data_IF_345942108037
#
_entry.id   IF_345942108037
#
_cell.length_a   1.000
_cell.length_b   1.000
_cell.length_c   1.000
_cell.angle_alpha   90.00
_cell.angle_beta   90.00
_cell.angle_gamma   90.00
#
_symmetry.space_group_name_H-M   'P 1'
#
loop_
_entity.id
_entity.type
_entity.pdbx_description
1 polymer ?
#
# COMPACT_ATOMS: atom_id res chain seq x y z
N UNK A 1 -8.55 2.73 29.54
CA UNK A 1 -7.27 3.48 29.91
C UNK A 1 -6.70 4.24 28.57
N UNK A 2 -6.74 5.23 28.79
CA UNK A 2 -5.90 6.67 28.20
C UNK A 2 -4.26 6.42 28.60
N UNK A 3 -3.39 6.05 27.71
CA UNK A 3 -2.17 5.87 28.04
C UNK A 3 -1.38 7.13 28.80
N UNK A 4 -0.32 7.70 29.30
CA UNK A 4 0.30 8.20 29.50
C UNK A 4 1.32 8.24 28.65
N UNK A 5 1.62 9.91 28.74
CA UNK A 5 2.58 9.95 26.96
C UNK A 5 3.66 10.50 27.88
N UNK A 6 5.02 10.50 27.39
CA UNK A 6 6.04 10.84 27.53
C UNK A 6 6.82 11.08 25.84
N UNK A 7 7.87 12.24 26.06
CA UNK A 7 9.06 12.11 25.29
C UNK A 7 10.47 12.91 25.47
N UNK A 8 10.86 12.34 25.14
CA UNK A 8 12.77 12.44 24.96
C UNK A 8 13.32 14.24 25.75
N UNK A 9 12.34 15.38 24.93
CA UNK A 9 12.20 16.72 24.32
C UNK A 9 10.82 17.13 23.97
N UNK A 10 10.72 18.14 24.37
CA UNK A 10 9.38 18.70 24.02
C UNK A 10 9.89 20.51 24.23
N UNK A 11 8.95 21.36 22.40
CA UNK A 11 9.09 22.50 22.45
C UNK A 11 7.96 22.84 23.22
N UNK A 12 8.20 24.24 23.74
CA UNK A 12 7.20 24.92 24.28
C UNK A 12 5.75 25.14 23.77
N UNK A 13 4.24 24.70 24.09
CA UNK A 13 2.65 24.45 23.74
C UNK A 13 2.75 23.29 22.67
N UNK A 14 3.55 22.59 22.63
CA UNK A 14 3.75 21.13 22.25
C UNK A 14 3.82 19.49 22.63
N UNK A 15 2.92 19.84 23.94
CA UNK A 15 3.21 18.49 24.74
C UNK A 15 3.24 16.75 24.23
N UNK A 16 3.81 16.23 24.26
CA UNK A 16 3.42 14.86 24.17
C UNK A 16 1.95 14.38 24.31
N UNK A 17 1.25 14.58 24.97
CA UNK A 17 0.11 14.34 25.35
C UNK A 17 -0.89 14.57 23.75
N UNK A 18 -0.36 15.64 23.40
CA UNK A 18 -1.20 16.40 21.99
C UNK A 18 -1.75 15.22 20.66
N UNK A 19 -0.59 14.11 20.96
CA UNK A 19 -0.88 13.23 20.25
C UNK A 19 -1.51 12.67 20.47
N UNK A 20 -2.64 12.37 21.47
CA UNK A 20 -3.49 11.55 21.91
C UNK A 20 -5.08 12.36 21.36
N UNK A 21 -5.03 13.45 21.19
CA UNK A 21 -5.84 14.30 20.89
C UNK A 21 -6.64 13.82 19.45
N UNK A 22 -7.37 13.62 19.10
CA UNK A 22 -8.11 13.81 17.77
C UNK A 22 -8.51 15.18 16.82
N UNK A 23 -8.84 15.83 18.12
CA UNK A 23 -8.52 17.35 17.30
C UNK A 23 -7.51 18.54 17.39
N UNK A 24 -6.81 17.73 18.14
CA UNK A 24 -5.54 18.62 18.32
C UNK A 24 -4.72 18.99 16.49
N UNK A 25 -5.06 19.90 16.07
CA UNK A 25 -4.32 20.92 15.22
C UNK A 25 -2.70 20.59 15.34
N UNK A 26 -2.24 20.80 16.67
CA UNK A 26 -0.89 20.93 16.92
C UNK A 26 0.43 20.20 17.34
N UNK A 27 -0.21 18.79 17.60
CA UNK A 27 0.66 17.46 18.03
C UNK A 27 1.83 17.94 18.93
N UNK A 28 2.69 16.80 19.15
CA UNK A 28 3.70 16.97 19.89
C UNK A 28 5.12 17.56 18.81
N UNK A 29 5.81 18.36 19.12
CA UNK A 29 7.11 18.43 18.24
C UNK A 29 8.31 18.32 19.46
N UNK A 30 9.50 17.61 19.14
CA UNK A 30 10.61 17.29 19.68
C UNK A 30 11.72 18.83 20.04
N UNK A 31 12.40 18.83 21.29
CA UNK A 31 13.38 19.90 20.79
C UNK A 31 14.31 19.43 20.10
N UNK A 32 15.95 20.14 20.24
CA UNK A 32 16.37 20.55 19.25
C UNK A 32 17.10 18.74 19.13
N UNK A 33 18.01 18.89 18.34
CA UNK A 33 18.38 17.29 17.63
C UNK A 33 19.58 16.85 18.49
N UNK A 34 19.64 17.05 19.37
CA UNK A 34 21.11 16.61 20.35
C UNK A 34 21.58 15.24 20.20
N UNK A 35 20.49 14.24 20.06
CA UNK A 35 20.66 12.77 20.15
C UNK A 35 19.14 12.27 19.43
N UNK A 36 19.25 10.80 19.57
CA UNK A 36 17.86 10.12 19.11
C UNK A 36 16.76 10.64 20.16
N UNK A 37 15.60 10.48 19.26
CA UNK A 37 14.36 11.61 20.27
C UNK A 37 13.41 9.83 20.11
N UNK A 38 12.05 10.49 20.98
CA UNK A 38 11.27 9.23 21.16
C UNK A 38 10.40 9.93 21.73
N UNK A 39 9.05 9.36 21.70
CA UNK A 39 7.87 9.29 21.65
C UNK A 39 7.50 8.09 22.28
N UNK A 40 7.05 8.15 23.94
CA UNK A 40 6.37 6.89 24.63
C UNK A 40 5.01 6.90 25.18
N UNK A 41 4.40 6.05 24.77
CA UNK A 41 3.26 5.75 25.55
C UNK A 41 3.72 4.51 26.50
N UNK A 42 2.71 5.08 27.69
CA UNK A 42 2.63 3.97 28.84
C UNK A 42 1.33 3.76 29.10
N UNK A 43 0.39 2.32 28.87
CA UNK A 43 -0.88 2.14 29.12
C UNK A 43 -0.83 1.56 30.46
N UNK A 44 0.01 2.04 31.14
CA UNK A 44 -0.05 1.36 33.08
C UNK A 44 -0.11 0.43 33.14
N UNK A 45 -0.04 -0.33 32.37
CA UNK A 45 -0.50 -2.41 32.47
C UNK A 45 -0.31 -2.92 30.92
N UNK A 46 0.11 -3.76 30.97
CA UNK A 46 0.14 -4.96 29.80
C UNK A 46 -1.26 -4.73 28.89
N UNK A 47 -1.37 -4.56 27.96
CA UNK A 47 -2.04 -4.93 26.63
C UNK A 47 -2.07 -5.35 25.36
N UNK A 48 -2.90 -5.99 24.52
CA UNK A 48 -2.37 -6.30 23.62
C UNK A 48 -3.33 -5.45 22.65
N UNK A 49 -2.41 -4.32 21.22
CA UNK A 49 -2.65 -4.46 19.93
C UNK A 49 -2.08 -4.61 19.21
N UNK A 50 -2.48 -4.41 17.60
CA UNK A 50 -2.40 -5.28 16.55
C UNK A 50 -1.76 -3.90 16.04
N UNK A 51 -1.61 -2.60 15.84
CA UNK A 51 -0.81 -1.44 15.38
C UNK A 51 -0.87 -0.15 15.44
N UNK A 52 -0.03 0.56 14.86
CA UNK A 52 -0.50 2.14 14.95
C UNK A 52 -0.59 2.95 13.66
N UNK A 53 -1.63 3.74 14.10
CA UNK A 53 -1.47 5.01 12.70
C UNK A 53 -0.88 5.96 13.49
N UNK A 54 0.03 6.27 12.72
CA UNK A 54 0.83 7.66 12.76
C UNK A 54 0.51 9.19 12.17
N UNK A 55 -0.25 9.94 12.17
CA UNK A 55 0.10 11.33 11.31
C UNK A 55 1.21 12.33 12.38
N UNK A 56 2.34 12.58 11.43
CA UNK A 56 3.24 13.35 10.71
C UNK A 56 2.89 14.78 11.17
N UNK A 57 3.75 15.69 11.50
CA UNK A 57 3.59 16.79 11.20
C UNK A 57 4.47 16.69 9.43
N UNK A 58 3.95 18.26 8.28
CA UNK A 58 3.85 17.97 7.12
C UNK A 58 5.12 18.25 6.46
N UNK A 59 5.97 19.15 7.60
CA UNK A 59 7.52 19.18 7.62
C UNK A 59 8.52 18.45 8.07
N UNK A 60 8.27 18.06 9.10
CA UNK A 60 9.30 17.79 10.72
C UNK A 60 8.89 16.27 10.79
N UNK A 61 8.79 15.14 9.89
CA UNK A 61 8.77 13.76 9.94
C UNK A 61 9.52 13.20 9.82
N UNK A 62 9.63 12.10 10.74
CA UNK A 62 10.76 10.66 10.69
C UNK A 62 10.93 10.03 9.02
N UNK A 63 12.22 10.15 8.50
CA UNK A 63 12.25 9.52 7.26
C UNK A 63 12.64 8.12 7.84
N UNK A 64 13.84 7.70 8.90
CA UNK A 64 14.03 5.89 9.75
C UNK A 64 13.24 6.30 11.47
N UNK A 65 12.86 5.40 11.31
CA UNK A 65 12.43 5.09 13.05
C UNK A 65 11.90 3.72 13.25
N UNK A 66 12.01 3.50 14.86
CA UNK A 66 11.55 2.37 14.76
C UNK A 66 10.39 2.66 15.80
N UNK A 67 9.21 1.33 16.19
CA UNK A 67 8.38 1.32 17.17
C UNK A 67 9.16 -0.38 17.62
N UNK A 68 9.17 -0.12 19.06
CA UNK A 68 9.83 -0.24 20.60
C UNK A 68 9.08 -0.70 21.61
N UNK A 69 8.99 -1.77 22.11
CA UNK A 69 8.10 -2.50 23.33
C UNK A 69 9.05 -2.53 23.86
N UNK A 70 8.28 -2.64 25.63
CA UNK A 70 9.00 -2.93 26.46
C UNK A 70 8.10 -3.47 27.71
N UNK A 71 8.35 -4.43 28.47
CA UNK A 71 7.52 -4.72 29.83
C UNK A 71 7.90 -3.77 31.01
N UNK A 72 9.10 -3.61 31.08
CA UNK A 72 9.63 -3.28 32.59
C UNK A 72 10.45 -1.42 31.90
N UNK A 73 9.84 -0.88 30.70
CA UNK A 73 10.70 0.21 30.18
C UNK A 73 12.04 0.64 29.88
N UNK A 74 12.76 -0.75 30.32
CA UNK A 74 14.13 -0.37 30.45
C UNK A 74 14.83 -1.64 29.51
N UNK A 75 14.68 -2.69 28.80
CA UNK A 75 14.94 -3.65 27.76
C UNK A 75 13.93 -3.16 27.13
N UNK A 76 14.13 -2.89 25.26
CA UNK A 76 13.45 -2.85 24.86
C UNK A 76 13.83 -3.42 23.38
N UNK A 77 12.39 -4.37 22.48
CA UNK A 77 12.57 -4.79 21.65
C UNK A 77 12.17 -4.11 20.81
N UNK A 78 12.69 -4.01 19.26
CA UNK A 78 11.97 -3.33 18.40
C UNK A 78 10.95 -4.47 17.36
N UNK A 79 9.76 -3.94 16.91
CA UNK A 79 9.08 -4.89 16.41
C UNK A 79 8.40 -4.76 15.21
N UNK A 80 8.95 -3.14 14.95
CA UNK A 80 8.83 -2.38 13.38
C UNK A 80 10.27 -1.38 13.22
N UNK A 81 10.58 -1.68 11.86
CA UNK A 81 11.67 -0.67 11.75
C UNK A 81 10.86 0.02 10.15
N UNK A 82 11.46 1.18 10.25
CA UNK A 82 10.80 1.97 8.96
C UNK A 82 12.02 2.63 8.83
N UNK A 83 12.24 2.91 6.91
CA UNK A 83 13.47 3.27 6.38
C UNK A 83 12.88 4.15 5.56
N UNK A 84 13.48 4.86 4.91
CA UNK A 84 13.07 6.16 3.92
C UNK A 84 11.65 7.06 3.53
N UNK A 85 10.97 6.83 5.11
CA UNK A 85 9.38 7.50 5.49
C UNK A 85 9.35 8.88 4.77
N UNK A 86 8.35 8.76 4.14
CA UNK A 86 8.09 10.24 3.36
C UNK A 86 6.95 11.14 4.04
N UNK A 87 6.91 10.73 5.37
CA UNK A 87 5.69 11.47 6.14
C UNK A 87 4.53 11.44 6.24
N UNK A 88 3.39 12.71 6.21
CA UNK A 88 2.06 12.05 5.76
C UNK A 88 1.47 11.29 6.63
N UNK A 89 0.99 10.33 6.79
CA UNK A 89 0.21 9.17 7.30
C UNK A 89 0.89 7.68 7.23
N UNK A 90 1.29 7.17 8.58
CA UNK A 90 2.04 5.42 8.78
C UNK A 90 1.08 4.62 8.79
N UNK A 91 1.21 3.57 8.64
CA UNK A 91 0.26 2.35 9.13
C UNK A 91 0.81 0.68 9.80
N UNK A 92 1.58 1.00 10.84
CA UNK A 92 1.75 -0.04 10.79
C UNK A 92 1.20 -0.99 11.48
N UNK A 93 2.22 -2.17 11.18
CA UNK A 93 1.00 -4.04 11.28
C UNK A 93 1.91 -4.34 12.20
N UNK A 94 1.54 -4.23 13.73
CA UNK A 94 2.41 -5.04 14.51
C UNK A 94 1.37 -6.21 14.66
N UNK A 95 1.88 -7.69 14.46
CA UNK A 95 0.83 -8.85 14.57
C UNK A 95 1.57 -9.60 16.16
N UNK A 96 0.87 -9.37 16.90
CA UNK A 96 0.69 -10.57 18.29
C UNK A 96 1.83 -9.48 18.95
N UNK A 97 2.04 -8.44 19.52
CA UNK A 97 2.07 -7.56 20.03
C UNK A 97 1.61 -7.37 21.48
N UNK A 98 1.69 -7.47 22.32
CA UNK A 98 1.41 -7.42 24.42
C UNK A 98 2.55 -6.47 24.92
N UNK A 99 2.33 -5.51 25.52
CA UNK A 99 3.30 -4.99 26.27
C UNK A 99 2.71 -3.85 26.72
N UNK A 100 3.23 -3.27 27.82
CA UNK A 100 2.95 -2.00 28.70
C UNK A 100 3.11 -1.25 27.96
N UNK A 101 4.55 -0.77 27.77
CA UNK A 101 5.29 0.40 27.23
C UNK A 101 5.44 0.28 25.45
N UNK A 102 5.13 1.02 24.61
CA UNK A 102 5.55 1.17 23.19
C UNK A 102 6.24 2.70 22.88
N UNK A 103 7.08 2.77 22.59
CA UNK A 103 8.08 3.87 21.94
C UNK A 103 8.92 3.45 20.75
N UNK A 104 8.08 5.20 20.19
CA UNK A 104 8.46 5.34 18.54
C UNK A 104 9.79 5.79 19.02
N UNK A 105 11.14 5.48 18.36
CA UNK A 105 12.71 5.98 18.61
C UNK A 105 13.02 6.36 17.34
N UNK A 106 13.32 7.65 17.22
CA UNK A 106 13.15 8.20 16.09
C UNK A 106 14.65 8.88 15.47
N UNK A 107 15.10 8.55 14.54
CA UNK A 107 16.37 8.36 13.97
C UNK A 107 16.88 9.32 13.15
N UNK A 108 16.45 9.42 12.31
CA UNK A 108 16.45 10.69 11.16
C UNK A 108 15.47 11.06 10.58
N UNK A 109 15.54 13.04 10.85
CA UNK A 109 14.50 13.76 10.39
C UNK A 109 14.79 14.33 9.13
N UNK A 110 13.33 14.82 8.81
CA UNK A 110 13.28 15.23 6.84
C UNK A 110 14.27 15.96 6.92
N UNK A 111 13.87 17.48 7.39
CA UNK A 111 14.63 18.10 7.73
C UNK A 111 15.87 18.60 8.75
N UNK A 112 16.31 17.79 9.10
CA UNK A 112 17.40 17.74 10.21
C UNK A 112 16.83 18.90 11.75
N UNK A 113 15.36 19.58 11.36
CA UNK A 113 15.41 20.31 12.45
C UNK A 113 14.40 19.97 13.50
N UNK A 114 14.18 18.89 14.18
CA UNK A 114 13.14 17.95 14.87
C UNK A 114 12.78 17.17 14.36
N UNK A 115 11.73 16.78 15.56
CA UNK A 115 10.24 15.44 15.00
C UNK A 115 8.95 16.17 15.30
N UNK A 116 8.19 16.07 14.54
CA UNK A 116 6.66 16.03 14.77
C UNK A 116 5.62 15.36 14.61
N UNK A 117 4.72 14.85 15.66
CA UNK A 117 3.76 13.77 15.07
C UNK A 117 2.39 14.94 15.86
N UNK A 118 1.87 14.78 14.77
CA UNK A 118 0.69 15.21 14.77
C UNK A 118 -0.64 14.42 15.87
N UNK A 119 -0.67 12.98 15.47
CA UNK A 119 -1.25 12.17 15.95
C UNK A 119 -0.96 10.66 16.26
N UNK A 120 -1.05 9.66 16.85
CA UNK A 120 -0.58 8.41 17.28
C UNK A 120 -2.02 7.26 17.55
N UNK A 121 -2.58 6.81 16.95
CA UNK A 121 -3.78 6.08 17.47
C UNK A 121 -2.75 4.35 17.43
N UNK A 122 -3.52 4.20 18.57
CA UNK A 122 -2.72 2.24 18.89
C UNK A 122 -4.28 1.82 18.24
N UNK A 123 -3.87 0.71 17.16
CA UNK A 123 -5.08 -0.39 16.72
C UNK A 123 -5.07 -1.25 17.30
N UNK A 124 -6.71 -1.81 17.80
CA UNK A 124 -6.83 -2.79 18.45
C UNK A 124 -6.21 -3.97 17.51
N UNK A 125 -5.91 -5.53 18.42
CA UNK A 125 -5.76 -6.49 17.82
C UNK A 125 -6.15 -6.64 16.57
N UNK A 126 -7.79 -6.51 16.04
CA UNK A 126 -8.12 -6.81 14.82
C UNK A 126 -7.60 -6.09 13.42
N UNK A 127 -6.83 -5.15 13.81
CA UNK A 127 -6.23 -4.59 12.89
C UNK A 127 -5.21 -5.74 12.04
N UNK A 128 -4.40 -6.36 12.89
CA UNK A 128 -3.49 -6.97 11.90
C UNK A 128 -3.47 -8.91 12.45
N UNK A 129 -4.72 -8.92 12.36
CA UNK A 129 -5.46 -10.66 12.16
C UNK A 129 -5.03 -10.73 10.90
N UNK A 130 -4.96 -10.44 10.09
CA UNK A 130 -4.44 -10.90 8.98
C UNK A 130 -3.80 -9.36 7.90
N UNK A 131 -3.24 -9.77 6.78
CA UNK A 131 -2.82 -8.63 6.20
C UNK A 131 -3.81 -7.98 5.19
N UNK A 132 -4.64 -9.04 4.60
CA UNK A 132 -6.27 -8.95 4.06
C UNK A 132 -7.18 -7.37 5.26
N UNK A 133 -6.66 -7.85 6.93
CA UNK A 133 -7.78 -7.13 7.71
C UNK A 133 -6.92 -5.85 7.49
N UNK A 134 -5.66 -5.89 7.35
CA UNK A 134 -5.19 -4.82 7.42
C UNK A 134 -4.64 -3.61 6.44
N UNK A 135 -4.92 -4.07 5.18
CA UNK A 135 -5.44 -3.26 3.73
C UNK A 135 -6.82 -2.54 3.97
N UNK A 136 -7.50 -3.68 3.68
CA UNK A 136 -9.25 -3.53 4.36
C UNK A 136 -9.10 -2.06 4.63
N UNK A 137 -8.56 -1.84 6.48
CA UNK A 137 -8.84 -0.72 7.28
C UNK A 137 -8.18 0.51 6.49
N UNK A 138 -7.01 0.38 6.02
CA UNK A 138 -6.18 1.09 5.08
C UNK A 138 -7.28 1.68 4.42
N UNK A 139 -7.59 0.79 3.09
CA UNK A 139 -8.41 1.46 2.14
C UNK A 139 -9.87 2.03 2.06
N UNK A 140 -10.83 1.86 3.74
CA UNK A 140 -11.44 2.70 3.89
C UNK A 140 -11.20 3.87 4.37
N UNK A 141 -10.04 3.90 4.83
CA UNK A 141 -9.72 5.57 5.28
C UNK A 141 -8.92 5.90 4.18
N UNK A 142 -8.70 5.40 2.78
CA UNK A 142 -8.21 5.95 0.83
C UNK A 142 -9.36 6.43 0.34
N UNK A 143 -9.08 7.50 -0.70
CA UNK A 143 -9.77 7.70 -1.43
C UNK A 143 -10.64 6.86 -2.25
N UNK A 144 -11.41 6.31 -2.79
CA UNK A 144 -11.99 5.48 -3.86
C UNK A 144 -11.03 5.10 -5.02
N UNK A 145 -10.77 3.94 -5.20
CA UNK A 145 -9.82 4.18 -6.86
C UNK A 145 -8.53 3.46 -6.37
N UNK A 146 -8.19 3.87 -5.12
CA UNK A 146 -6.74 3.78 -4.55
C UNK A 146 -6.30 2.35 -4.09
N UNK A 147 -7.03 1.81 -3.86
CA UNK A 147 -6.89 0.38 -3.68
C UNK A 147 -8.22 -0.61 -4.63
N UNK A 148 -8.15 -2.06 -4.50
CA UNK A 148 -8.77 -2.95 -5.58
C UNK A 148 -10.15 -2.54 -4.64
N UNK A 149 -11.26 -2.61 -5.46
CA UNK A 149 -12.55 -2.62 -5.06
C UNK A 149 -13.18 -3.57 -4.10
N UNK A 150 -12.75 -4.38 -4.18
CA UNK A 150 -12.82 -5.29 -3.34
C UNK A 150 -12.99 -5.29 -1.48
N UNK A 151 -11.38 -4.07 -1.42
CA UNK A 151 -11.14 -3.70 -0.19
C UNK A 151 -12.23 -2.69 0.76
N UNK A 152 -13.22 -2.14 -0.38
CA UNK A 152 -14.18 -1.74 -0.37
C UNK A 152 -16.17 -2.00 -0.55
N UNK A 153 -15.66 -3.55 0.06
CA UNK A 153 -16.77 -4.45 -0.15
C UNK A 153 -17.77 -4.52 -1.36
N UNK A 154 -17.13 -4.21 -2.84
CA UNK A 154 -17.19 -4.07 -4.22
C UNK A 154 -17.35 -5.70 -4.65
N UNK A 155 -17.87 -6.09 -5.28
CA UNK A 155 -17.70 -7.20 -6.15
C UNK A 155 -16.66 -6.73 -7.02
N UNK A 156 -15.82 -7.69 -7.32
CA UNK A 156 -14.84 -8.02 -8.36
C UNK A 156 -14.96 -9.19 -9.49
N UNK A 157 -14.49 -8.33 -10.57
CA UNK A 157 -14.76 -9.68 -11.82
C UNK A 157 -13.59 -9.78 -12.88
N UNK A 158 -13.10 -10.69 -13.19
CA UNK A 158 -12.17 -10.13 -14.20
C UNK A 158 -12.12 -12.08 -15.17
N UNK A 159 -11.09 -11.67 -16.38
CA UNK A 159 -11.30 -12.81 -17.44
C UNK A 159 -9.51 -13.43 -17.01
N UNK A 160 -9.83 -14.85 -16.85
CA UNK A 160 -8.72 -15.48 -17.32
C UNK A 160 -7.87 -15.44 -18.46
N UNK A 161 -6.53 -15.47 -18.01
CA UNK A 161 -5.59 -15.38 -19.03
C UNK A 161 -3.99 -16.08 -19.11
N UNK A 162 -4.00 -17.37 -20.00
CA UNK A 162 -3.38 -18.58 -19.61
C UNK A 162 -3.14 -18.95 -21.47
N UNK A 163 -1.59 -19.54 -21.28
CA UNK A 163 -1.33 -20.17 -22.74
C UNK A 163 -1.93 -21.65 -22.66
N UNK A 164 -2.15 -21.96 -23.72
CA UNK A 164 -2.98 -23.19 -24.41
C UNK A 164 -1.81 -23.93 -23.66
N UNK A 165 -1.99 -25.20 -23.58
CA UNK A 165 -1.38 -26.15 -23.67
C UNK A 165 -0.70 -27.37 -22.10
N UNK A 166 -1.85 -27.14 -21.13
CA UNK A 166 -1.59 -27.73 -19.67
C UNK A 166 -0.65 -26.82 -18.80
N UNK A 167 -0.18 -25.70 -18.76
CA UNK A 167 0.34 -24.85 -18.15
C UNK A 167 -0.37 -24.72 -16.93
N UNK A 168 0.05 -24.49 -15.76
CA UNK A 168 -0.45 -23.82 -14.17
C UNK A 168 -0.57 -22.75 -14.40
N UNK A 169 0.21 -22.02 -15.10
CA UNK A 169 0.11 -20.47 -15.14
C UNK A 169 -1.04 -19.96 -15.66
N UNK A 170 -1.54 -18.87 -15.00
CA UNK A 170 -2.99 -18.60 -15.05
C UNK A 170 -2.36 -17.26 -14.13
N UNK A 171 -2.75 -15.92 -15.35
CA UNK A 171 -3.12 -14.69 -15.03
C UNK A 171 -4.31 -14.50 -14.96
N UNK A 172 -5.18 -12.74 -13.98
CA UNK A 172 -6.34 -12.62 -14.35
C UNK A 172 -6.37 -11.04 -14.56
N UNK A 173 -6.94 -10.78 -15.46
CA UNK A 173 -7.28 -9.13 -15.95
C UNK A 173 -8.68 -8.78 -15.25
N UNK A 174 -8.23 -7.74 -13.97
CA UNK A 174 -10.13 -7.47 -13.57
C UNK A 174 -10.51 -6.60 -14.64
N UNK A 175 -11.69 -6.33 -14.01
CA UNK A 175 -12.63 -5.65 -14.94
C UNK A 175 -12.01 -3.72 -14.72
N UNK A 176 -11.35 -3.70 -13.90
CA UNK A 176 -10.80 -1.95 -13.68
C UNK A 176 -9.13 -2.06 -14.48
N UNK A 177 -8.60 -3.20 -15.05
CA UNK A 177 -7.71 -3.22 -15.70
C UNK A 177 -6.40 -3.53 -14.96
N UNK A 178 -6.87 -3.93 -13.52
CA UNK A 178 -5.50 -4.88 -12.92
C UNK A 178 -5.26 -6.20 -13.46
N UNK A 179 -3.63 -6.29 -13.65
CA UNK A 179 -3.64 -7.15 -14.24
C UNK A 179 -2.54 -8.76 -12.83
N UNK A 180 -3.25 -9.52 -12.64
CA UNK A 180 -2.64 -10.64 -11.53
C UNK A 180 -2.01 -11.51 -12.37
N UNK A 181 -0.26 -11.59 -12.48
CA UNK A 181 0.22 -11.96 -13.75
C UNK A 181 0.86 -12.99 -13.48
N UNK A 182 0.30 -14.06 -12.33
CA UNK A 182 0.68 -15.73 -11.93
C UNK A 182 -0.71 -15.76 -10.82
N UNK A 183 -0.89 -16.85 -11.07
CA UNK A 183 -2.42 -17.36 -9.67
C UNK A 183 -1.65 -17.34 -8.39
N UNK A 184 -2.48 -16.50 -7.82
CA UNK A 184 -1.75 -15.99 -6.31
C UNK A 184 -0.62 -14.92 -6.31
N UNK A 185 -0.12 -14.28 -6.99
CA UNK A 185 1.05 -13.47 -7.43
C UNK A 185 0.30 -12.31 -7.05
N UNK A 186 1.10 -10.99 -7.41
CA UNK A 186 0.99 -9.46 -7.43
C UNK A 186 0.65 -9.13 -8.86
N UNK A 187 -0.34 -8.08 -8.21
CA UNK A 187 -1.08 -7.48 -9.33
C UNK A 187 0.50 -6.33 -10.22
N UNK A 188 0.08 -5.86 -11.36
CA UNK A 188 0.21 -4.32 -12.01
C UNK A 188 -1.12 -3.67 -12.29
N UNK A 189 -1.19 -2.38 -11.83
CA UNK A 189 -2.50 -1.57 -11.94
C UNK A 189 -2.05 -0.73 -12.12
N UNK A 190 -2.76 -0.10 -13.22
CA UNK A 190 -2.95 1.53 -13.67
C UNK A 190 -3.49 2.20 -13.26
N UNK A 191 -2.82 3.37 -13.16
CA UNK A 191 -2.94 5.20 -13.10
C UNK A 191 -2.38 6.13 -13.73
N UNK A 192 -3.52 7.00 -14.29
CA UNK A 192 -3.16 7.88 -14.62
C UNK A 192 -3.27 9.44 -13.94
N UNK A 193 -1.89 9.74 -14.47
CA UNK A 193 -1.87 11.73 -13.98
C UNK A 193 -1.90 12.50 -15.16
N UNK A 194 -3.03 13.21 -15.17
CA UNK A 194 -3.13 14.32 -16.19
C UNK A 194 -3.94 15.62 -15.44
N UNK A 195 -3.97 16.89 -15.85
CA UNK A 195 -4.20 17.91 -15.55
C UNK A 195 -4.05 18.55 -14.28
N UNK A 196 -3.08 17.77 -13.08
CA UNK A 196 -3.06 17.71 -11.97
C UNK A 196 -3.61 16.81 -11.12
N UNK A 197 -4.26 15.97 -11.81
CA UNK A 197 -5.28 15.04 -11.46
C UNK A 197 -4.90 13.49 -11.86
N UNK A 198 -4.54 12.80 -10.31
CA UNK A 198 -4.75 11.15 -10.30
C UNK A 198 -5.80 10.77 -10.80
N UNK A 199 -5.97 10.06 -11.86
CA UNK A 199 -7.40 9.24 -12.28
C UNK A 199 -7.47 7.66 -12.35
N UNK A 200 -7.72 6.87 -11.26
CA UNK A 200 -8.02 5.44 -11.06
C UNK A 200 -9.25 4.99 -11.91
N UNK A 201 -9.72 3.83 -11.73
CA UNK A 201 -10.24 2.86 -11.91
C UNK A 201 -12.10 3.22 -11.46
N UNK A 202 -11.55 3.94 -9.93
CA UNK A 202 -13.15 4.59 -9.72
C UNK A 202 -13.82 6.34 -10.40
N UNK A 203 -12.46 6.47 -11.22
CA UNK A 203 -13.20 7.65 -11.99
C UNK A 203 -13.51 7.30 -13.20
N UNK A 204 -13.59 6.33 -14.01
CA UNK A 204 -14.31 5.84 -15.16
C UNK A 204 -14.88 4.46 -15.00
N UNK A 205 -15.85 4.75 -16.54
CA UNK A 205 -16.54 3.24 -16.29
C UNK A 205 -16.14 1.88 -17.46
N UNK A 206 -15.14 0.88 -17.06
CA UNK A 206 -14.51 0.30 -17.54
C UNK A 206 -15.37 -0.44 -18.94
N UNK A 207 -15.10 -0.65 -19.90
CA UNK A 207 -15.88 -1.17 -20.85
C UNK A 207 -14.69 -2.14 -21.38
N UNK A 208 -15.23 -4.00 -21.56
CA UNK A 208 -14.63 -5.02 -21.57
C UNK A 208 -15.23 -5.53 -22.90
N UNK A 209 -13.77 -5.84 -23.62
CA UNK A 209 -13.96 -6.52 -25.27
C UNK A 209 -12.77 -8.28 -25.16
N UNK A 210 -13.11 -9.04 -25.99
CA UNK A 210 -12.54 -9.84 -26.35
C UNK A 210 -11.65 -9.72 -28.23
N UNK A 211 -10.39 -9.48 -28.57
CA UNK A 211 -9.88 -9.48 -29.83
C UNK A 211 -11.18 -10.11 -30.80
N UNK A 212 -11.28 -9.76 -31.72
CA UNK A 212 -12.43 -10.15 -32.79
C UNK A 212 -13.62 -11.03 -32.40
N UNK A 213 -14.00 -10.11 -30.91
CA UNK A 213 -14.94 -10.48 -30.32
C UNK A 213 -15.40 -12.04 -29.54
N UNK A 214 -14.25 -12.86 -30.01
CA UNK A 214 -14.27 -14.26 -29.71
C UNK A 214 -13.01 -14.60 -29.18
N UNK A 215 -11.69 -13.93 -30.23
CA UNK A 215 -10.73 -14.80 -29.17
C UNK A 215 -10.15 -14.09 -27.93
N UNK A 216 -9.59 -15.37 -27.10
CA UNK A 216 -9.45 -15.34 -25.67
C UNK A 216 -8.19 -14.52 -25.35
N UNK A 217 -8.23 -13.12 -25.74
CA UNK A 217 -7.27 -11.84 -26.13
C UNK A 217 -8.27 -10.80 -25.36
N UNK A 218 -8.75 -10.96 -23.72
CA UNK A 218 -9.32 -9.73 -22.88
C UNK A 218 -8.78 -8.08 -23.21
N UNK A 219 -9.62 -7.27 -23.04
CA UNK A 219 -9.17 -5.69 -23.27
C UNK A 219 -10.19 -5.33 -22.17
N UNK A 220 -9.61 -4.37 -21.37
CA UNK A 220 -10.20 -3.50 -20.58
C UNK A 220 -9.77 -2.03 -21.00
N UNK A 221 -10.63 -1.44 -21.41
CA UNK A 221 -10.85 0.43 -22.12
C UNK A 221 -11.36 1.02 -20.72
N UNK A 222 -10.50 2.07 -20.66
CA UNK A 222 -11.18 3.17 -19.71
C UNK A 222 -11.13 4.50 -20.66
N UNK A 223 -12.54 5.12 -20.27
CA UNK A 223 -12.74 6.40 -21.35
C UNK A 223 -12.61 7.30 -20.75
N UNK A 224 -11.71 8.26 -20.87
CA UNK A 224 -11.54 9.61 -20.79
C UNK A 224 -12.29 10.74 -21.83
N UNK A 225 -12.58 11.91 -21.36
CA UNK A 225 -13.31 13.01 -22.00
C UNK A 225 -11.95 13.29 -23.47
N UNK A 226 -10.64 13.11 -23.14
CA UNK A 226 -9.76 13.44 -23.94
C UNK A 226 -9.00 12.39 -24.53
N UNK A 227 -8.84 11.08 -23.64
CA UNK A 227 -8.37 10.06 -23.89
C UNK A 227 -8.63 8.70 -23.58
N UNK A 228 -8.37 7.30 -24.25
CA UNK A 228 -8.21 6.48 -24.27
C UNK A 228 -7.23 5.34 -23.92
N UNK A 229 -7.49 4.47 -22.36
CA UNK A 229 -6.53 3.54 -21.88
C UNK A 229 -7.01 2.19 -22.53
N UNK A 230 -6.28 1.49 -23.01
CA UNK A 230 -6.87 -0.09 -23.48
C UNK A 230 -5.73 -0.77 -22.90
N UNK A 231 -5.96 -1.87 -22.39
CA UNK A 231 -5.12 -2.57 -21.26
C UNK A 231 -5.79 -4.04 -22.03
N UNK A 232 -4.26 -4.54 -23.06
CA UNK A 232 -4.60 -5.86 -23.04
C UNK A 232 -4.05 -6.74 -23.03
N UNK A 233 -4.45 -7.82 -22.60
CA UNK A 233 -3.55 -9.10 -21.79
C UNK A 233 -3.50 -10.59 -22.88
N UNK A 234 -2.30 -10.90 -23.31
CA UNK A 234 -2.70 -12.20 -23.10
C UNK A 234 -1.08 -13.51 -23.11
N UNK A 235 -1.13 -14.34 -23.36
CA UNK A 235 -0.11 -15.36 -22.91
C UNK A 235 0.29 -16.50 -24.14
N UNK A 236 1.59 -16.85 -24.06
CA UNK A 236 1.95 -17.74 -25.13
C UNK A 236 3.02 -18.32 -24.66
N UNK A 237 3.32 -19.61 -25.33
CA UNK A 237 4.34 -20.57 -24.87
C UNK A 237 3.78 -22.10 -24.74
N UNK A 238 4.34 -22.54 -23.98
CA UNK A 238 4.47 -24.09 -23.69
C UNK A 238 4.44 -24.11 -22.42
N UNK A 239 3.80 -25.21 -21.44
CA UNK A 239 4.00 -25.39 -20.14
C UNK A 239 5.59 -25.27 -19.60
N UNK A 240 5.69 -24.69 -18.60
CA UNK A 240 7.36 -24.76 -18.08
C UNK A 240 7.77 -22.98 -18.33
N UNK A 241 7.33 -23.36 -19.62
CA UNK A 241 8.07 -21.48 -21.14
C UNK A 241 6.64 -20.68 -21.01
N UNK A 242 6.11 -20.68 -20.76
CA UNK A 242 4.93 -19.47 -20.87
C UNK A 242 5.37 -17.94 -20.49
N UNK A 243 4.59 -17.07 -21.23
CA UNK A 243 5.01 -15.80 -21.22
C UNK A 243 4.01 -15.02 -21.42
N UNK A 244 3.75 -13.87 -19.96
CA UNK A 244 2.29 -12.90 -20.20
C UNK A 244 2.98 -11.66 -20.82
N UNK A 245 1.86 -11.48 -21.74
CA UNK A 245 2.35 -9.58 -22.55
C UNK A 245 0.76 -9.65 -21.68
N UNK A 246 1.00 -7.98 -21.48
CA UNK A 246 0.20 -7.10 -21.52
C UNK A 246 0.54 -5.65 -22.25
N UNK A 247 -0.22 -4.92 -23.23
CA UNK A 247 -0.17 -3.71 -23.46
C UNK A 247 -1.02 -2.74 -23.17
N UNK A 248 -0.30 -1.56 -23.19
CA UNK A 248 -0.58 -0.38 -22.44
C UNK A 248 -1.05 0.69 -23.30
N UNK A 249 -1.51 0.96 -24.19
CA UNK A 249 -1.83 1.90 -25.28
C UNK A 249 -3.00 3.04 -24.46
N UNK A 250 -2.13 4.28 -24.77
CA UNK A 250 -2.99 5.70 -24.24
C UNK A 250 -3.08 5.71 -25.80
N UNK A 251 -4.34 6.33 -25.98
CA UNK A 251 -4.96 7.23 -27.14
C UNK A 251 -5.19 8.67 -26.85
N UNK A 252 -4.57 10.00 -27.58
CA UNK A 252 -5.18 10.75 -27.58
C UNK A 252 -6.99 11.46 -28.23
N UNK A 253 -7.64 11.89 -28.01
CA UNK A 253 -8.64 11.90 -29.09
C UNK A 253 -9.26 13.56 -29.11
N UNK A 254 -8.41 14.27 -28.76
CA UNK A 254 -8.14 15.35 -29.13
C UNK A 254 -7.32 15.65 -29.83
N UNK A 255 -7.70 17.11 -30.87
CA UNK A 255 -6.46 17.94 -31.26
C UNK A 255 -5.34 18.57 -31.15
N UNK A 256 -5.41 18.51 -29.75
CA UNK A 256 -4.41 19.37 -28.83
C UNK A 256 -3.30 18.13 -28.86
N UNK A 257 -2.36 18.81 -28.17
CA UNK A 257 -1.03 17.97 -27.85
C UNK A 257 -1.42 18.15 -25.91
N UNK A 258 -1.37 17.09 -25.32
CA UNK A 258 -1.75 16.69 -23.81
C UNK A 258 -0.37 16.10 -23.23
N UNK A 259 -0.34 16.59 -22.55
CA UNK A 259 0.63 15.89 -21.01
C UNK A 259 -0.30 14.81 -20.16
N UNK A 260 0.14 13.56 -20.07
CA UNK A 260 0.03 12.28 -19.43
C UNK A 260 0.76 12.15 -18.75
N UNK A 261 0.79 10.94 -17.37
CA UNK A 261 2.11 10.50 -17.07
C UNK A 261 1.20 8.94 -16.75
N UNK A 262 1.29 8.03 -17.33
CA UNK A 262 1.19 6.50 -17.07
C UNK A 262 1.96 6.12 -16.02
N UNK A 263 1.12 5.00 -15.07
CA UNK A 263 1.85 4.51 -13.70
C UNK A 263 1.33 3.34 -14.00
N UNK A 264 2.29 2.40 -14.09
CA UNK A 264 2.43 0.81 -13.90
C UNK A 264 3.05 0.30 -12.75
N UNK A 265 2.03 0.08 -11.90
CA UNK A 265 2.40 -0.10 -10.16
C UNK A 265 2.20 -1.74 -10.14
N UNK A 266 3.17 -1.89 -9.49
CA UNK A 266 3.30 -3.48 -9.07
C UNK A 266 2.60 -3.16 -7.48
N UNK A 267 1.86 -4.18 -7.17
CA UNK A 267 1.17 -4.13 -5.82
C UNK A 267 1.14 -5.61 -5.17
N UNK A 268 1.17 -5.56 -4.03
CA UNK A 268 1.10 -6.81 -3.32
C UNK A 268 -0.52 -7.37 -3.40
N UNK A 269 -1.27 -7.40 -4.25
CA UNK A 269 -2.80 -7.49 -4.41
C UNK A 269 -2.84 -8.82 -5.03
N UNK A 270 -3.44 -9.23 -5.23
CA UNK A 270 -4.69 -10.37 -6.32
C UNK A 270 -5.64 -9.65 -6.82
N UNK A 271 -6.09 -10.20 -7.84
CA UNK A 271 -7.53 -9.67 -8.46
C UNK A 271 -8.55 -10.73 -7.87
N UNK A 272 -8.08 -12.16 -7.34
CA UNK A 272 -9.36 -12.51 -6.39
C UNK A 272 -9.01 -11.65 -4.80
N UNK A 273 -10.46 -11.60 -4.97
CA UNK A 273 -10.85 -11.21 -3.38
C UNK A 273 -11.08 -12.25 -2.03
N UNK A 274 -10.39 -11.47 -1.01
CA UNK A 274 -10.18 -12.56 0.35
C UNK A 274 -11.14 -13.23 0.27
N UNK A 275 -12.29 -13.36 0.03
CA UNK A 275 -13.66 -14.21 0.27
C UNK A 275 -13.77 -15.21 -0.55
N UNK A 276 -12.98 -15.29 -1.89
CA UNK A 276 -13.15 -16.22 -2.67
C UNK A 276 -11.66 -16.93 -2.63
N UNK A 277 -12.20 -18.21 -2.91
CA UNK A 277 -10.78 -19.38 -3.06
C UNK A 277 -10.87 -20.26 -4.29
N UNK A 278 -9.61 -19.69 -4.93
CA UNK A 278 -9.21 -20.31 -6.07
C UNK A 278 -8.50 -21.75 -5.99
N UNK A 279 -8.44 -22.10 -4.74
CA UNK A 279 -7.33 -23.59 -4.09
C UNK A 279 -6.53 -22.44 -3.29
N UNK A 280 -6.43 -21.27 -2.78
CA UNK A 280 -6.05 -20.35 -2.09
C UNK A 280 -6.62 -18.98 -1.68
N UNK A 281 -6.50 -18.61 -0.58
CA UNK A 281 -7.10 -17.14 -0.17
C UNK A 281 -6.74 -16.23 -0.81
N UNK A 282 -7.46 -15.31 -1.21
CA UNK A 282 -7.47 -13.92 -1.98
C UNK A 282 -7.39 -12.96 -1.17
N UNK A 283 -7.02 -11.57 -1.96
CA UNK A 283 -6.94 -10.02 -1.71
C UNK A 283 -5.23 -10.27 -1.37
N UNK A 284 -4.48 -10.41 -0.05
CA UNK A 284 -3.22 -9.70 -0.33
C UNK A 284 -2.36 -10.53 -0.71
N UNK A 285 -1.16 -10.74 -1.50
CA UNK A 285 -0.24 -11.41 -1.85
C UNK A 285 1.51 -10.49 -1.62
N UNK A 286 2.13 -11.10 -0.31
CA UNK A 286 3.19 -10.49 0.01
C UNK A 286 4.07 -10.63 -1.45
N UNK A 287 4.90 -9.03 -1.31
CA UNK A 287 5.88 -8.84 -1.63
C UNK A 287 6.92 -8.59 -0.77
N UNK A 288 8.17 -9.38 -0.83
CA UNK A 288 9.52 -9.08 0.19
C UNK A 288 10.49 -8.47 -0.27
N UNK A 289 10.51 -7.73 -1.58
CA UNK A 289 11.47 -7.38 -2.36
C UNK A 289 11.13 -7.02 -3.80
N UNK A 290 12.03 -5.79 -4.42
CA UNK A 290 11.77 -5.62 -5.39
C UNK A 290 12.98 -4.82 -5.91
N UNK A 291 13.51 -5.23 -6.58
CA UNK A 291 14.66 -5.23 -7.56
C UNK A 291 14.31 -4.76 -9.04
N UNK A 292 15.39 -3.62 -9.61
CA UNK A 292 14.85 -2.87 -10.73
C UNK A 292 16.62 -2.77 -11.57
N UNK A 293 16.86 -3.56 -12.32
CA UNK A 293 17.61 -3.97 -12.98
C UNK A 293 17.39 -4.07 -14.41
N UNK A 294 18.27 -3.58 -15.19
CA UNK A 294 18.60 -3.50 -16.64
C UNK A 294 17.11 -3.30 -17.30
N UNK A 295 16.16 -2.57 -16.84
CA UNK A 295 14.36 -2.63 -17.38
C UNK A 295 13.89 -3.89 -16.87
N UNK A 296 14.06 -4.67 -15.75
CA UNK A 296 13.07 -5.61 -15.15
C UNK A 296 13.08 -4.71 -14.12
N UNK A 297 12.07 -5.49 -13.39
CA UNK A 297 11.13 -5.19 -12.46
C UNK A 297 11.74 -7.38 -11.81
N UNK A 298 12.17 -7.54 -10.66
CA UNK A 298 12.09 -8.88 -9.81
C UNK A 298 11.34 -8.29 -8.63
N UNK A 299 10.11 -9.45 -8.41
CA UNK A 299 9.60 -9.28 -7.22
C UNK A 299 9.66 -10.83 -6.77
N UNK A 300 10.27 -10.32 -5.32
CA UNK A 300 10.51 -11.47 -3.96
C UNK A 300 9.11 -11.90 -3.36
N UNK A 301 8.52 -13.24 -3.29
CA UNK A 301 9.22 -14.22 -3.78
C UNK A 301 8.61 -15.40 -4.56
N UNK A 302 7.19 -14.52 -5.70
CA UNK A 302 7.27 -15.23 -6.71
C UNK A 302 8.30 -15.70 -7.77
N UNK A 303 9.00 -14.95 -7.72
CA UNK A 303 10.26 -15.06 -8.99
C UNK A 303 10.26 -14.70 -10.32
N UNK A 304 8.76 -13.74 -10.04
CA UNK A 304 8.10 -13.07 -11.35
C UNK A 304 8.86 -12.25 -12.16
N UNK A 305 9.54 -12.28 -13.34
CA UNK A 305 10.33 -11.25 -13.93
C UNK A 305 9.53 -9.92 -14.70
N UNK A 306 9.42 -9.06 -14.45
CA UNK A 306 8.81 -7.98 -15.67
C UNK A 306 9.74 -7.21 -16.13
N UNK A 307 9.90 -7.20 -17.76
CA UNK A 307 10.17 -6.53 -18.76
C UNK A 307 9.35 -5.13 -18.88
N UNK A 308 10.22 -4.36 -18.71
CA UNK A 308 9.14 -3.06 -18.65
C UNK A 308 9.57 -1.83 -20.28
#
# INVERSE_FOLDING_TARGET
>A
LTPAVHASTTVEGRPPEAVLDADSAIGWRSGALAADQWLLLDFLKPREYGGLVIDWDADDYATDYQAQVSDDGMRWRTVYNVKEGNGGRDYLYLHDVESRYLRLNLQHSSRGQGYGIRRVQVQSYEFSTSPNRFFETIAHNAPRGYYPRYFQNEQSYWTVVGAGGGDSKEALLSEDGALEVDRGSFTIEPFLFTDGRLITWADVEPAQSLADDYLPIPSVRWELEHFWLSITAFATGKAGESALYARYRVENLSTETRHLILFLVVRPFQVNPPWQSLNMVGGVSPIRELDYTDQTITATPSGTRLNV
#
